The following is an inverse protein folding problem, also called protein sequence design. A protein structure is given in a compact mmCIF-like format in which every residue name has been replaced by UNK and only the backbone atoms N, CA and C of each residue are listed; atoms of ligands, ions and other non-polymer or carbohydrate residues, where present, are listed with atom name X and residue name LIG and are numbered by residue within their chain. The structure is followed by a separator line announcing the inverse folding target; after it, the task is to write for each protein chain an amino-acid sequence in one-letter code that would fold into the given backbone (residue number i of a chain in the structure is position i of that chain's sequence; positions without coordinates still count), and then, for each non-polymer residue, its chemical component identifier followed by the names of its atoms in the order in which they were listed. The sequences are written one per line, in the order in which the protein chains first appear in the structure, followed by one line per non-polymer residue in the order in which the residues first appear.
data_IF_810767020415
#
_entry.id   IF_810767020415
#
_cell.length_a   1.000
_cell.length_b   1.000
_cell.length_c   1.000
_cell.angle_alpha   90.00
_cell.angle_beta   90.00
_cell.angle_gamma   90.00
#
_symmetry.space_group_name_H-M   'P 1'
#
loop_
_entity.id
_entity.type
_entity.pdbx_description
1 polymer ?
#
# COMPACT_ATOMS: atom_id res chain seq x y z
N UNK A 1 88.55 3.32 24.09
CA UNK A 1 88.37 2.54 22.80
C UNK A 1 86.64 3.48 22.38
N UNK A 2 86.95 4.12 20.95
CA UNK A 2 86.08 4.64 20.59
C UNK A 2 84.75 3.91 19.68
N UNK A 3 84.02 4.26 20.47
CA UNK A 3 82.48 3.60 20.08
C UNK A 3 82.33 4.35 18.36
N UNK A 4 82.59 3.10 17.03
CA UNK A 4 82.16 3.82 16.55
C UNK A 4 80.59 3.75 16.34
N UNK A 5 80.13 4.83 16.02
CA UNK A 5 78.93 4.85 15.16
C UNK A 5 78.12 4.56 13.27
N UNK A 6 78.82 3.06 13.42
CA UNK A 6 78.81 2.47 12.07
C UNK A 6 77.11 2.61 11.66
N UNK A 7 76.47 2.80 10.70
CA UNK A 7 75.32 2.31 10.21
C UNK A 7 75.20 1.02 10.65
N UNK A 8 74.64 0.11 11.14
CA UNK A 8 74.27 -1.43 11.39
C UNK A 8 74.35 -2.02 9.95
N UNK A 9 75.29 -3.18 10.14
CA UNK A 9 74.65 -4.04 9.10
C UNK A 9 72.72 -4.61 9.30
N UNK A 10 72.53 -4.32 7.82
CA UNK A 10 70.96 -4.85 7.45
C UNK A 10 70.97 -6.37 8.63
N UNK A 11 71.47 -6.90 8.69
CA UNK A 11 71.74 -7.94 9.19
C UNK A 11 71.44 -7.67 10.39
N UNK A 12 72.24 -7.26 10.84
CA UNK A 12 72.18 -7.30 12.74
C UNK A 12 70.92 -6.32 13.08
N UNK A 13 70.38 -5.06 12.12
CA UNK A 13 69.05 -4.65 12.62
C UNK A 13 67.74 -5.46 12.65
N UNK A 14 67.96 -6.44 11.42
CA UNK A 14 67.11 -7.37 11.39
C UNK A 14 67.07 -8.19 13.00
N UNK A 15 68.02 -8.78 13.24
CA UNK A 15 68.32 -9.92 14.45
C UNK A 15 67.81 -9.38 15.39
N UNK A 16 68.55 -7.59 15.78
CA UNK A 16 67.33 -6.92 16.84
C UNK A 16 65.52 -6.71 17.20
N UNK A 17 65.15 -7.17 15.62
CA UNK A 17 63.90 -6.89 15.29
C UNK A 17 63.29 -8.40 16.17
N UNK A 18 64.10 -9.52 15.41
CA UNK A 18 63.27 -10.45 15.73
C UNK A 18 63.61 -11.14 17.40
N UNK A 19 64.60 -10.27 17.61
CA UNK A 19 64.61 -10.36 19.28
C UNK A 19 63.40 -9.97 20.12
N UNK A 20 63.37 -8.23 19.23
CA UNK A 20 62.14 -7.65 19.87
C UNK A 20 60.77 -8.21 19.83
N UNK A 21 60.32 -8.66 18.62
CA UNK A 21 59.15 -10.12 18.26
C UNK A 21 58.86 -11.24 19.00
N UNK A 22 60.42 -11.63 19.79
CA UNK A 22 60.18 -12.52 20.33
C UNK A 22 60.02 -12.31 21.95
N UNK A 23 60.40 -11.19 22.07
CA UNK A 23 60.31 -10.20 23.47
C UNK A 23 59.17 -10.25 23.39
N UNK A 24 58.04 -9.62 22.71
CA UNK A 24 56.76 -9.46 22.65
C UNK A 24 55.80 -10.31 22.51
N UNK A 25 56.29 -10.88 21.74
CA UNK A 25 55.78 -12.74 21.52
C UNK A 25 55.38 -13.86 22.99
N UNK A 26 56.25 -13.52 23.85
CA UNK A 26 56.53 -14.05 25.29
C UNK A 26 55.20 -13.52 26.46
N UNK A 27 55.34 -12.22 26.23
CA UNK A 27 54.79 -11.59 27.11
C UNK A 27 53.26 -11.36 26.63
N UNK A 28 53.04 -10.96 25.16
CA UNK A 28 51.74 -10.97 24.73
C UNK A 28 50.96 -12.64 23.99
N UNK A 29 50.62 -12.91 25.67
CA UNK A 29 50.10 -14.55 25.51
C UNK A 29 48.16 -13.65 25.03
N UNK A 30 47.90 -14.59 23.90
CA UNK A 30 46.54 -13.97 23.87
C UNK A 30 45.87 -14.90 24.39
N UNK A 31 44.82 -14.26 25.20
CA UNK A 31 43.55 -15.27 25.80
C UNK A 31 42.50 -15.84 24.69
N UNK A 32 43.29 -16.97 24.40
CA UNK A 32 42.18 -17.65 23.71
C UNK A 32 40.99 -18.12 23.76
N UNK A 33 40.76 -18.05 25.43
CA UNK A 33 39.39 -18.42 25.82
C UNK A 33 39.16 -17.59 26.58
N UNK A 34 37.93 -16.40 25.84
CA UNK A 34 37.28 -15.38 26.10
C UNK A 34 36.01 -16.20 26.80
N UNK A 35 36.44 -17.09 27.79
CA UNK A 35 35.35 -17.33 28.70
C UNK A 35 34.83 -16.27 30.04
N UNK A 36 33.93 -16.17 29.84
CA UNK A 36 33.55 -15.11 31.36
C UNK A 36 33.62 -16.37 32.23
N UNK A 37 34.22 -15.83 33.14
CA UNK A 37 34.74 -16.49 34.37
C UNK A 37 33.09 -16.87 35.39
N UNK A 38 32.21 -16.27 35.21
CA UNK A 38 31.13 -16.00 35.75
C UNK A 38 29.90 -15.69 35.09
N UNK A 39 29.23 -16.65 34.67
CA UNK A 39 28.07 -16.68 34.23
C UNK A 39 26.72 -15.83 34.56
N UNK A 40 26.91 -14.97 35.63
CA UNK A 40 25.81 -14.85 36.50
C UNK A 40 26.56 -12.95 36.14
N UNK A 41 27.87 -12.88 35.72
CA UNK A 41 27.84 -11.48 35.23
C UNK A 41 27.82 -10.83 34.34
N UNK A 42 27.26 -12.27 33.55
CA UNK A 42 27.27 -11.39 32.06
C UNK A 42 25.52 -11.07 31.83
N UNK A 43 25.86 -9.54 31.94
CA UNK A 43 24.74 -8.93 31.27
C UNK A 43 23.82 -9.36 30.13
N UNK A 44 22.39 -10.36 30.47
CA UNK A 44 21.52 -10.72 29.64
C UNK A 44 20.66 -9.64 29.05
N UNK A 45 21.06 -9.16 27.72
CA UNK A 45 20.48 -7.97 27.15
C UNK A 45 18.95 -8.45 26.93
N UNK A 46 17.79 -7.55 27.11
CA UNK A 46 16.50 -8.23 26.77
C UNK A 46 16.20 -8.08 25.36
N UNK A 47 15.56 -9.12 25.06
CA UNK A 47 14.70 -9.04 23.92
C UNK A 47 14.32 -7.86 23.13
N UNK A 48 14.33 -7.62 22.26
CA UNK A 48 13.46 -6.28 21.82
C UNK A 48 12.04 -6.41 21.87
N UNK A 49 11.84 -5.41 22.70
CA UNK A 49 10.18 -5.73 22.61
C UNK A 49 9.03 -5.60 21.22
N UNK A 50 10.08 -5.37 20.12
CA UNK A 50 9.42 -5.53 19.26
C UNK A 50 9.50 -7.28 18.32
N UNK A 51 9.75 -8.05 19.39
CA UNK A 51 9.70 -9.39 19.17
C UNK A 51 8.78 -10.08 18.52
N UNK A 52 8.50 -10.13 17.72
CA UNK A 52 6.96 -10.65 16.75
C UNK A 52 7.17 -12.10 16.50
N UNK A 53 6.61 -13.00 17.17
CA UNK A 53 7.13 -14.48 16.36
C UNK A 53 5.94 -14.46 15.68
N UNK A 54 6.34 -14.82 14.50
CA UNK A 54 5.34 -15.16 13.63
C UNK A 54 4.31 -16.20 14.02
N UNK A 55 3.47 -15.75 14.18
CA UNK A 55 2.22 -16.87 14.42
C UNK A 55 2.07 -17.94 13.32
N UNK A 56 1.49 -19.19 13.87
CA UNK A 56 0.94 -20.01 12.26
C UNK A 56 0.17 -19.72 12.06
N UNK A 57 0.20 -20.00 10.61
CA UNK A 57 -0.85 -19.82 9.70
C UNK A 57 -1.86 -20.39 10.28
N UNK A 58 -3.20 -19.68 10.41
CA UNK A 58 -4.15 -20.71 10.81
C UNK A 58 -4.79 -21.80 9.55
N UNK A 59 -5.13 -22.40 10.64
CA UNK A 59 -5.68 -24.24 9.42
C UNK A 59 -6.95 -23.71 8.78
N UNK A 60 -7.31 -24.42 8.04
CA UNK A 60 -8.12 -23.31 6.77
C UNK A 60 -9.19 -23.96 7.19
N UNK A 61 -9.40 -24.86 8.37
CA UNK A 61 -10.93 -24.84 9.32
C UNK A 61 -11.12 -23.77 10.06
N UNK A 62 -9.95 -22.74 10.78
CA UNK A 62 -10.03 -22.27 11.40
C UNK A 62 -10.13 -20.74 10.47
N UNK A 63 -9.85 -20.78 9.25
CA UNK A 63 -10.21 -19.72 8.43
C UNK A 63 -11.24 -19.91 8.03
N UNK A 64 -12.15 -21.03 7.78
CA UNK A 64 -13.40 -21.10 7.07
C UNK A 64 -14.28 -20.46 8.10
N UNK A 65 -14.19 -20.62 9.78
CA UNK A 65 -15.05 -20.62 10.47
C UNK A 65 -14.87 -19.24 10.83
N UNK A 66 -13.63 -18.57 10.71
CA UNK A 66 -13.68 -16.98 10.49
C UNK A 66 -14.54 -16.41 9.88
N UNK A 67 -14.35 -16.55 8.92
CA UNK A 67 -15.22 -16.19 7.43
C UNK A 67 -16.74 -16.33 7.13
N UNK A 68 -16.83 -17.18 8.06
CA UNK A 68 -18.57 -18.05 8.04
C UNK A 68 -19.08 -16.89 9.13
N UNK A 69 -18.39 -16.23 10.67
CA UNK A 69 -18.73 -15.35 11.32
C UNK A 69 -18.63 -13.90 10.59
N UNK A 70 -17.86 -13.74 9.77
CA UNK A 70 -17.73 -12.22 9.34
C UNK A 70 -18.60 -12.18 8.74
N UNK A 71 -19.21 -13.28 7.45
CA UNK A 71 -20.35 -13.34 6.11
C UNK A 71 -21.83 -13.27 7.47
N UNK A 72 -21.97 -13.47 8.22
CA UNK A 72 -22.85 -13.97 9.35
C UNK A 72 -23.15 -12.12 9.67
N UNK A 73 -22.46 -11.74 10.48
CA UNK A 73 -21.94 -10.32 11.30
C UNK A 73 -22.07 -9.27 9.93
N UNK A 74 -21.40 -9.25 8.84
CA UNK A 74 -21.20 -8.31 8.03
C UNK A 74 -21.57 -8.82 6.76
N UNK A 75 -22.43 -9.72 6.40
CA UNK A 75 -23.20 -9.83 5.16
C UNK A 75 -23.70 -8.55 5.36
N UNK A 76 -23.92 -7.66 3.90
CA UNK A 76 -24.65 -6.33 4.17
C UNK A 76 -26.12 -6.81 4.14
N UNK A 77 -26.48 -5.98 5.32
CA UNK A 77 -27.92 -5.98 5.15
C UNK A 77 -28.44 -4.89 4.49
N UNK A 78 -29.42 -5.59 3.50
CA UNK A 78 -30.41 -4.35 2.98
C UNK A 78 -29.26 -4.51 1.71
N UNK A 79 -28.65 -4.76 1.02
CA UNK A 79 -27.86 -4.90 -0.39
C UNK A 79 -28.85 -4.13 -1.09
N UNK A 80 -30.08 -4.65 -1.20
CA UNK A 80 -31.17 -4.28 -2.55
C UNK A 80 -31.90 -2.95 -2.43
N UNK A 81 -31.80 -2.33 -0.99
CA UNK A 81 -32.45 -1.08 -0.72
C UNK A 81 -31.47 0.06 -0.77
N UNK A 82 -32.28 0.93 -1.49
CA UNK A 82 -31.67 2.18 -2.48
C UNK A 82 -31.56 3.40 -0.81
N UNK A 83 -30.49 4.07 -1.35
CA UNK A 83 -30.05 5.00 -0.06
C UNK A 83 -30.64 5.69 0.57
N UNK A 84 -31.70 5.65 -0.17
CA UNK A 84 -33.15 6.62 0.61
C UNK A 84 -34.05 5.83 1.13
N UNK A 85 -34.12 4.00 0.87
CA UNK A 85 -34.68 3.57 1.68
C UNK A 85 -33.76 2.98 3.14
N UNK A 86 -32.78 2.77 2.79
CA UNK A 86 -31.73 2.56 4.13
C UNK A 86 -31.64 3.46 4.94
N UNK A 87 -31.60 4.68 4.40
CA UNK A 87 -31.08 5.93 5.55
C UNK A 87 -32.27 6.84 6.19
N UNK A 88 -32.46 7.66 6.58
CA UNK A 88 -33.23 8.55 7.14
C UNK A 88 -32.79 9.84 6.02
N UNK A 89 -31.80 10.25 5.95
CA UNK A 89 -30.84 11.23 5.60
C UNK A 89 -29.39 11.17 4.99
N UNK A 90 -29.31 11.50 4.19
CA UNK A 90 -27.80 11.33 3.36
C UNK A 90 -26.49 11.31 4.65
N UNK A 91 -25.76 10.02 4.29
CA UNK A 91 -24.87 10.24 5.77
C UNK A 91 -23.28 10.81 4.83
N UNK A 92 -23.04 10.68 3.49
CA UNK A 92 -21.84 11.00 3.22
C UNK A 92 -22.61 12.16 2.12
N UNK A 93 -21.04 13.11 1.78
CA UNK A 93 -20.98 13.95 0.78
C UNK A 93 -21.51 13.71 -0.70
N UNK A 94 -21.32 12.24 -1.07
CA UNK A 94 -21.46 11.77 -2.54
C UNK A 94 -23.09 11.11 -2.21
N UNK A 95 -23.54 11.27 -1.08
CA UNK A 95 -25.03 10.72 -1.00
C UNK A 95 -25.96 11.75 -1.10
N UNK A 96 -25.74 12.96 -0.73
CA UNK A 96 -26.74 14.41 -1.42
C UNK A 96 -26.92 13.98 -2.08
N UNK A 97 -26.19 13.93 -3.74
CA UNK A 97 -26.56 14.07 -5.02
C UNK A 97 -27.31 13.19 -5.19
N UNK A 98 -29.09 13.21 -5.44
CA UNK A 98 -30.07 12.70 -5.82
C UNK A 98 -30.61 12.19 -4.57
N UNK A 99 -30.23 11.99 -3.39
CA UNK A 99 -31.13 11.93 -2.14
C UNK A 99 -32.35 12.22 -2.24
N UNK A 100 -32.41 12.98 -2.44
CA UNK A 100 -34.19 13.71 -2.25
C UNK A 100 -34.84 13.71 -3.74
N UNK A 101 -34.31 12.84 -4.73
CA UNK A 101 -35.24 12.14 -6.25
C UNK A 101 -36.69 12.08 -5.97
N UNK A 102 -36.73 11.53 -5.00
CA UNK A 102 -38.09 11.13 -4.54
C UNK A 102 -39.09 12.56 -4.41
N UNK A 103 -38.61 13.48 -3.72
CA UNK A 103 -38.99 14.71 -2.99
C UNK A 103 -39.16 15.35 -4.30
N UNK A 104 -40.80 16.18 -4.44
CA UNK A 104 -41.36 16.72 -5.32
C UNK A 104 -40.61 17.96 -5.22
N UNK A 105 -39.26 18.20 -5.89
CA UNK A 105 -38.98 19.54 -5.96
C UNK A 105 -40.14 20.65 -6.67
N UNK A 106 -40.16 21.88 -6.05
CA UNK A 106 -41.02 22.39 -6.38
C UNK A 106 -40.72 22.95 -7.79
N UNK A 107 -42.02 23.05 -8.57
CA UNK A 107 -41.83 23.45 -10.51
C UNK A 107 -41.44 23.99 -10.37
N UNK A 108 -40.28 24.66 -11.41
CA UNK A 108 -39.60 25.26 -12.09
C UNK A 108 -40.44 26.75 -12.16
N UNK A 109 -40.18 27.80 -11.98
CA UNK A 109 -40.14 28.81 -12.10
C UNK A 109 -40.88 29.34 -13.58
N UNK A 110 -41.76 29.80 -14.14
CA UNK A 110 -42.19 29.85 -15.82
C UNK A 110 -41.59 31.07 -16.34
N UNK A 111 -40.95 31.64 -15.90
CA UNK A 111 -39.95 32.64 -16.11
C UNK A 111 -38.67 32.20 -16.69
N UNK A 112 -38.29 30.96 -16.07
CA UNK A 112 -37.07 30.28 -16.08
C UNK A 112 -37.41 29.05 -17.39
N UNK A 113 -38.58 28.67 -17.35
CA UNK A 113 -38.69 26.96 -17.81
C UNK A 113 -38.90 27.87 -19.95
N UNK A 114 -37.82 27.61 -20.20
CA UNK A 114 -37.23 27.48 -21.38
C UNK A 114 -37.51 26.42 -22.01
N UNK A 115 -38.48 25.34 -22.13
CA UNK A 115 -38.64 24.32 -22.74
C UNK A 115 -38.69 24.57 -24.56
N UNK A 116 -37.74 23.79 -25.33
CA UNK A 116 -37.25 23.63 -26.31
C UNK A 116 -38.66 22.65 -26.96
N UNK A 117 -39.46 23.52 -27.74
CA UNK A 117 -40.47 22.75 -28.48
C UNK A 117 -39.84 22.41 -29.93
N UNK A 118 -40.50 21.14 -30.69
CA UNK A 118 -40.14 20.68 -32.19
C UNK A 118 -40.66 21.79 -32.72
N UNK A 119 -40.46 22.58 -33.85
CA UNK A 119 -40.67 23.32 -35.13
C UNK A 119 -41.33 22.64 -36.32
N UNK A 120 -41.94 23.09 -37.56
CA UNK A 120 -42.71 22.19 -38.09
C UNK A 120 -41.24 21.76 -39.26
N UNK A 121 -40.06 22.47 -39.29
CA UNK A 121 -39.02 22.06 -39.66
C UNK A 121 -37.95 20.81 -39.24
N UNK A 122 -38.24 21.00 -38.31
CA UNK A 122 -37.82 19.86 -37.33
C UNK A 122 -38.80 18.62 -37.12
N UNK A 123 -40.03 18.49 -37.57
CA UNK A 123 -41.40 17.69 -37.61
C UNK A 123 -40.95 17.60 -38.70
N UNK A 124 -40.90 18.09 -39.94
CA UNK A 124 -40.47 17.47 -41.00
C UNK A 124 -39.64 16.70 -41.47
N UNK A 125 -38.51 16.94 -40.89
CA UNK A 125 -37.09 16.40 -40.72
C UNK A 125 -37.47 15.05 -40.10
N UNK A 126 -37.81 15.25 -39.17
CA UNK A 126 -38.08 13.43 -38.32
C UNK A 126 -38.98 12.71 -39.00
N UNK A 127 -39.95 13.31 -39.20
CA UNK A 127 -40.89 12.71 -40.86
C UNK A 127 -40.54 11.79 -42.28
N UNK A 128 -39.70 12.90 -42.58
CA UNK A 128 -38.82 12.51 -43.46
C UNK A 128 -37.63 11.20 -43.26
N UNK A 129 -36.66 11.26 -42.38
CA UNK A 129 -36.02 9.67 -41.92
C UNK A 129 -36.80 9.36 -41.76
N UNK A 130 -38.02 8.74 -40.94
CA UNK A 130 -39.25 7.66 -40.85
C UNK A 130 -39.46 7.45 -42.07
N UNK A 131 -39.94 8.42 -42.92
CA UNK A 131 -40.35 7.49 -44.36
C UNK A 131 -39.36 6.85 -44.79
N UNK A 132 -38.31 7.39 -44.88
CA UNK A 132 -36.95 7.08 -45.42
C UNK A 132 -36.10 5.65 -44.78
N UNK A 133 -36.60 5.12 -43.65
CA UNK A 133 -36.24 3.74 -43.09
C UNK A 133 -35.40 4.11 -42.26
N UNK A 134 -35.17 5.48 -41.42
CA UNK A 134 -34.01 5.55 -40.37
C UNK A 134 -32.82 6.19 -40.94
N UNK A 135 -32.74 5.82 -42.49
CA UNK A 135 -31.91 6.74 -42.96
C UNK A 135 -31.51 8.20 -43.48
N UNK A 136 -30.89 9.00 -42.79
CA UNK A 136 -31.14 10.42 -43.07
C UNK A 136 -30.52 10.42 -44.45
N UNK A 137 -30.83 12.05 -45.15
CA UNK A 137 -30.36 12.15 -46.42
C UNK A 137 -28.79 12.54 -46.72
N UNK A 138 -28.31 12.92 -45.42
CA UNK A 138 -27.03 12.79 -45.76
C UNK A 138 -26.14 11.57 -45.61
N UNK A 139 -26.24 10.55 -45.14
CA UNK A 139 -25.80 9.27 -45.03
C UNK A 139 -25.59 8.66 -45.94
N UNK A 140 -24.53 8.66 -47.10
CA UNK A 140 -24.12 7.83 -48.31
C UNK A 140 -24.42 6.16 -47.66
N UNK A 141 -25.45 5.54 -48.65
CA UNK A 141 -25.58 4.09 -49.00
C UNK A 141 -23.86 4.08 -49.36
N UNK A 142 -22.80 3.47 -48.83
CA UNK A 142 -22.00 2.64 -48.95
C UNK A 142 -22.92 1.91 -49.47
N UNK A 143 -22.88 1.55 -51.08
CA UNK A 143 -22.87 0.44 -51.67
C UNK A 143 -22.04 -0.53 -51.38
N UNK A 144 -22.76 -2.00 -51.11
CA UNK A 144 -22.32 -3.43 -50.80
C UNK A 144 -22.28 -3.75 -52.81
#
# INVERSE_FOLDING_TARGET
MSMVAGKMDAVSVNRVWEEHVKKENRILTLNDQFCISDPRKMTVLPEKPNRTVPTQNPDAATVAAATATLVELASAKDVDKTPVDRYALPVTGNMDYGFFHRVNLAKPSPMFEHKRHPCELTDYAQEYIKSNGGIGPYISRLNK
#
